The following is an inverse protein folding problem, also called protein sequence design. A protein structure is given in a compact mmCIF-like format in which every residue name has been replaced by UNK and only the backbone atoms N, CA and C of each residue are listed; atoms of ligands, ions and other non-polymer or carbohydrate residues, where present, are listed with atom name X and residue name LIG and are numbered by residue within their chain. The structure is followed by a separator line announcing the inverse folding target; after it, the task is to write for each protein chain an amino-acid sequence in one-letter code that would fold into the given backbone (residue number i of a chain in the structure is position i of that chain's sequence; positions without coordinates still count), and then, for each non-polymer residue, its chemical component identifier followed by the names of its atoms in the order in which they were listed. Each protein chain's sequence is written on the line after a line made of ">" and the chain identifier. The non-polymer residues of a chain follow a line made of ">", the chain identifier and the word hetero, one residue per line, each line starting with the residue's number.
data_IF_488539992260
#
_entry.id   IF_488539992260
#
_cell.length_a   1.000
_cell.length_b   1.000
_cell.length_c   1.000
_cell.angle_alpha   90.00
_cell.angle_beta   90.00
_cell.angle_gamma   90.00
#
_symmetry.space_group_name_H-M   'P 1'
#
loop_
_entity.id
_entity.type
_entity.pdbx_description
1 polymer ?
#
# COMPACT_ATOMS: atom_id res chain seq x y z
N UNK A 1 -2.85 8.34 -8.04
CA UNK A 1 -4.02 6.69 -7.74
C UNK A 1 -4.78 7.83 -6.53
N UNK A 2 -5.91 8.15 -5.92
CA UNK A 2 -6.78 8.44 -4.78
C UNK A 2 -6.78 7.34 -3.54
N UNK A 3 -6.32 7.67 -2.58
CA UNK A 3 -6.60 7.20 -1.11
C UNK A 3 -7.92 7.52 -1.16
N UNK A 4 -9.00 6.38 -0.86
CA UNK A 4 -10.27 6.27 -0.67
C UNK A 4 -10.62 7.11 0.64
N UNK A 5 -11.48 7.63 0.75
CA UNK A 5 -11.95 8.63 1.92
C UNK A 5 -11.96 7.93 3.33
N UNK A 6 -10.62 8.46 4.43
CA UNK A 6 -10.44 7.52 5.36
C UNK A 6 -10.44 6.55 5.35
N UNK A 7 -9.19 5.97 5.20
CA UNK A 7 -9.24 4.30 5.64
C UNK A 7 -8.27 3.98 6.75
N UNK A 8 -8.93 3.47 7.74
CA UNK A 8 -7.91 2.90 9.17
C UNK A 8 -6.90 2.38 8.67
N UNK A 9 -6.81 1.76 7.94
CA UNK A 9 -5.86 0.55 7.63
C UNK A 9 -5.19 0.47 5.74
N UNK A 10 -4.01 0.41 5.99
CA UNK A 10 -3.31 0.75 4.31
C UNK A 10 -2.83 -0.11 3.95
N UNK A 11 -2.88 -1.61 3.16
CA UNK A 11 -2.20 -2.33 2.42
C UNK A 11 -1.48 -1.80 1.77
N UNK A 12 0.26 -1.66 1.80
CA UNK A 12 1.17 -1.16 1.28
C UNK A 12 2.03 -2.06 0.06
N UNK A 13 1.64 -2.38 -0.86
CA UNK A 13 2.03 -3.61 -1.57
C UNK A 13 3.13 -3.08 -2.80
N UNK A 14 4.00 -3.37 -2.25
CA UNK A 14 5.64 -2.96 -2.76
C UNK A 14 5.37 -4.67 -4.41
N UNK A 15 5.44 -3.96 -5.98
CA UNK A 15 5.11 -4.83 -6.74
C UNK A 15 6.10 -4.34 -7.52
N UNK A 16 6.54 -5.42 -8.71
CA UNK A 16 7.46 -5.44 -10.21
C UNK A 16 6.38 -4.67 -10.80
N UNK A 17 6.93 -4.01 -12.28
CA UNK A 17 5.84 -3.72 -12.97
C UNK A 17 5.20 -4.49 -13.84
N UNK A 18 6.22 -5.54 -14.18
CA UNK A 18 5.31 -6.71 -15.10
C UNK A 18 4.67 -7.80 -14.27
N UNK A 19 4.51 -7.18 -12.90
CA UNK A 19 3.62 -8.05 -11.81
C UNK A 19 2.24 -8.24 -11.98
N UNK A 20 1.59 -7.76 -13.29
CA UNK A 20 -0.10 -7.40 -13.50
C UNK A 20 -0.97 -9.14 -12.91
N UNK A 21 -0.29 -9.83 -13.11
CA UNK A 21 -1.48 -10.60 -12.14
C UNK A 21 -1.24 -11.18 -10.86
N UNK A 22 -0.12 -11.04 -10.10
CA UNK A 22 -0.20 -10.57 -9.23
C UNK A 22 -0.88 -9.35 -8.00
N UNK A 23 -1.01 -8.25 -8.80
CA UNK A 23 -1.81 -7.68 -8.25
C UNK A 23 -3.39 -7.69 -8.21
N UNK A 24 -3.52 -8.73 -9.91
CA UNK A 24 -4.61 -8.75 -9.58
C UNK A 24 -5.67 -10.24 -8.64
N UNK A 25 -4.33 -10.99 -8.38
CA UNK A 25 -4.54 -12.29 -7.34
C UNK A 25 -4.69 -11.17 -5.96
N UNK A 26 -4.06 -10.48 -5.54
CA UNK A 26 -4.15 -9.60 -4.61
C UNK A 26 -5.02 -8.83 -4.51
N UNK A 27 -5.76 -8.05 -5.09
CA UNK A 27 -7.10 -7.59 -5.35
C UNK A 27 -8.11 -8.11 -5.03
N UNK A 28 -7.78 -9.27 -5.79
CA UNK A 28 -9.15 -10.30 -5.41
C UNK A 28 -9.17 -10.84 -4.08
N UNK A 29 -8.37 -11.18 -3.25
CA UNK A 29 -7.80 -11.58 -2.25
C UNK A 29 -8.42 -10.90 -1.08
N UNK A 30 -8.11 -9.15 -0.85
CA UNK A 30 -8.57 -8.23 -0.32
C UNK A 30 -9.83 -7.35 -0.90
N UNK A 31 -10.43 -7.65 -1.98
CA UNK A 31 -11.68 -7.41 -2.00
C UNK A 31 -12.74 -8.84 -1.52
N UNK A 32 -12.72 -8.60 -0.29
CA UNK A 32 -13.75 -8.81 0.91
C UNK A 32 -14.65 -7.72 1.08
N UNK A 33 -16.14 -7.92 0.64
CA UNK A 33 -16.73 -6.42 0.60
C UNK A 33 -17.16 -6.29 2.44
N UNK A 34 -17.87 -7.18 3.08
CA UNK A 34 -18.12 -7.23 4.49
C UNK A 34 -16.11 -7.03 5.17
N UNK A 35 -15.43 -7.25 5.26
CA UNK A 35 -14.24 -7.32 6.09
C UNK A 35 -13.81 -5.84 5.80
N UNK A 36 -13.67 -5.56 4.20
CA UNK A 36 -13.24 -3.93 3.90
C UNK A 36 -14.01 -3.07 4.82
N UNK A 37 -15.30 -3.28 4.07
CA UNK A 37 -16.16 -1.81 5.04
C UNK A 37 -16.07 -2.12 6.68
N UNK A 38 -15.76 -3.47 7.19
CA UNK A 38 -16.01 -3.03 8.66
C UNK A 38 -14.48 -2.30 9.16
N UNK A 39 -13.28 -2.90 8.51
CA UNK A 39 -12.25 -2.77 9.01
C UNK A 39 -11.61 -0.98 8.55
N UNK A 40 -12.30 -0.68 7.43
CA UNK A 40 -12.33 1.05 6.37
C UNK A 40 -10.82 0.56 5.74
N UNK A 41 -10.49 -1.11 5.36
CA UNK A 41 -9.22 -0.75 4.55
C UNK A 41 -9.14 -0.26 2.95
N UNK A 42 -7.85 -0.17 2.42
CA UNK A 42 -7.99 0.12 1.18
C UNK A 42 -6.45 -0.34 1.12
N UNK A 43 -6.00 -0.53 -0.28
CA UNK A 43 -4.96 -0.74 -1.06
C UNK A 43 -4.39 -0.22 -1.88
N UNK A 44 -2.73 -0.10 -1.97
CA UNK A 44 -2.13 0.59 -2.73
C UNK A 44 -1.09 -0.19 -3.19
N UNK A 45 -0.54 -0.42 -4.61
CA UNK A 45 0.24 -0.90 -5.39
C UNK A 45 1.39 0.08 -5.55
N UNK A 46 2.55 0.19 -5.34
CA UNK A 46 3.67 0.60 -5.60
C UNK A 46 4.62 0.10 -6.56
N UNK A 47 4.73 0.96 -7.42
CA UNK A 47 5.68 0.37 -8.91
C UNK A 47 6.70 1.48 -9.37
N UNK A 48 8.06 0.84 -9.39
CA UNK A 48 8.93 1.81 -10.08
C UNK A 48 8.51 2.27 -11.31
N UNK A 49 9.45 2.47 -12.11
CA UNK A 49 9.35 3.16 -13.60
C UNK A 49 10.43 1.43 -13.96
N UNK A 50 9.44 0.86 -14.91
CA UNK A 50 10.18 -0.28 -15.92
C UNK A 50 11.33 0.20 -17.01
N UNK A 51 11.95 -0.44 -17.14
CA UNK A 51 12.66 -0.51 -18.43
C UNK A 51 12.17 -0.71 -19.56
N UNK A 52 11.24 -2.14 -19.85
CA UNK A 52 10.65 -2.20 -20.80
C UNK A 52 9.23 -0.94 -20.89
N UNK A 53 9.51 -0.75 -22.80
CA UNK A 53 8.44 0.37 -22.96
C UNK A 53 6.59 0.05 -22.73
N UNK A 54 6.47 -1.06 -23.43
CA UNK A 54 5.43 -1.89 -23.39
C UNK A 54 4.78 -2.47 -22.36
N UNK A 55 6.06 -2.80 -20.81
CA UNK A 55 5.28 -2.51 -19.77
C UNK A 55 5.45 -1.37 -19.15
N UNK A 56 5.47 -0.49 -18.95
CA UNK A 56 5.50 0.79 -18.57
C UNK A 56 4.49 1.27 -18.83
N UNK A 57 4.14 1.37 -20.42
CA UNK A 57 2.99 1.78 -20.79
C UNK A 57 1.20 0.40 -20.05
N UNK A 58 1.60 -0.50 -19.98
CA UNK A 58 0.75 -1.22 -19.24
C UNK A 58 0.54 -0.73 -17.94
N UNK A 59 1.23 -0.33 -17.16
CA UNK A 59 1.15 0.14 -15.83
C UNK A 59 0.60 0.88 -15.62
N UNK A 60 0.36 2.05 -16.81
CA UNK A 60 0.03 3.40 -16.85
C UNK A 60 -1.43 3.34 -16.93
N UNK A 61 -1.83 2.44 -18.36
CA UNK A 61 -2.82 1.79 -18.37
C UNK A 61 -3.73 1.20 -17.23
N UNK A 62 -2.87 0.13 -16.55
CA UNK A 62 -3.46 -0.36 -15.09
C UNK A 62 -3.88 0.49 -14.25
N UNK A 63 -3.11 1.32 -13.85
CA UNK A 63 -3.29 2.73 -12.70
C UNK A 63 -4.13 3.50 -13.00
N UNK A 64 -4.37 3.77 -14.21
CA UNK A 64 -6.08 4.71 -14.81
C UNK A 64 -6.71 3.96 -15.08
N UNK A 65 -6.86 2.26 -14.73
CA UNK A 65 -8.06 1.71 -14.86
C UNK A 65 -8.76 1.36 -13.28
N UNK A 66 -7.87 0.83 -12.17
CA UNK A 66 -7.65 0.32 -11.22
C UNK A 66 -8.22 1.38 -10.41
N UNK A 67 -7.15 2.90 -10.04
CA UNK A 67 -6.62 3.74 -9.44
C UNK A 67 -6.26 3.48 -8.62
N UNK A 68 -5.30 2.53 -8.52
CA UNK A 68 -4.66 1.89 -7.04
C UNK A 68 -3.19 1.66 -6.96
N UNK A 69 -2.65 2.11 -8.32
CA UNK A 69 -0.99 2.02 -8.56
C UNK A 69 -1.02 3.21 -8.42
N UNK A 70 0.13 2.92 -7.66
CA UNK A 70 1.00 4.75 -7.54
C UNK A 70 2.58 4.13 -8.63
N UNK A 71 2.83 4.74 -9.43
CA UNK A 71 4.14 5.11 -10.03
C UNK A 71 5.48 5.33 -9.26
N UNK A 72 6.38 5.21 -8.84
CA UNK A 72 7.16 5.94 -8.57
C UNK A 72 8.45 6.88 -9.67
N UNK A 73 9.08 7.52 -8.95
CA UNK A 73 9.99 8.54 -9.95
C UNK A 73 11.42 7.63 -9.68
N UNK A 74 11.83 6.29 -10.01
CA UNK A 74 12.89 6.14 -10.19
C UNK A 74 13.08 4.48 -10.72
N UNK A 75 13.59 3.81 -11.08
CA UNK A 75 13.77 2.79 -11.90
C UNK A 75 13.81 1.35 -11.16
N UNK A 76 13.00 0.47 -11.52
CA UNK A 76 12.14 -0.93 -10.52
C UNK A 76 13.47 -1.31 -10.76
N UNK A 77 14.06 -2.25 -9.55
CA UNK A 77 15.30 -3.34 -9.50
C UNK A 77 15.01 -3.04 -8.09
N UNK A 78 15.64 -4.45 -7.87
CA UNK A 78 16.17 -5.42 -6.75
C UNK A 78 16.75 -4.40 -5.19
N UNK A 79 17.39 -3.77 -6.14
CA UNK A 79 18.17 -2.65 -5.31
C UNK A 79 18.01 -1.71 -4.65
N UNK A 80 16.70 -1.04 -5.69
CA UNK A 80 16.16 0.26 -5.53
C UNK A 80 15.11 -0.41 -4.39
N UNK A 81 14.57 -1.44 -3.50
CA UNK A 81 13.58 -1.33 -3.03
C UNK A 81 13.46 -0.61 -1.60
N UNK A 82 14.28 0.61 -0.98
CA UNK A 82 14.63 0.91 -0.45
C UNK A 82 13.89 2.78 -0.94
N UNK A 83 14.41 3.05 -1.96
CA UNK A 83 13.46 3.98 -2.54
C UNK A 83 11.76 3.55 -2.61
N UNK A 84 11.89 1.85 -3.14
CA UNK A 84 10.08 1.75 -3.14
C UNK A 84 9.68 2.13 -2.19
N UNK A 85 9.98 1.79 -1.31
CA UNK A 85 9.46 2.20 0.24
C UNK A 85 9.37 3.82 0.79
N UNK A 86 10.59 4.36 0.70
CA UNK A 86 10.72 6.08 0.81
C UNK A 86 9.79 6.91 0.30
N UNK A 87 9.67 6.60 -1.04
CA UNK A 87 8.66 6.94 -1.92
C UNK A 87 7.36 6.92 -1.90
N UNK A 88 7.32 5.37 -1.37
CA UNK A 88 5.82 5.08 -1.31
C UNK A 88 5.22 5.61 0.21
N UNK A 89 6.08 5.59 1.09
CA UNK A 89 5.70 6.65 3.00
C UNK A 89 5.67 7.83 2.32
N UNK A 90 6.23 8.82 1.33
CA UNK A 90 6.10 9.60 1.07
C UNK A 90 4.49 10.09 0.70
N UNK A 91 4.41 9.45 -0.33
CA UNK A 91 2.96 8.96 -1.37
C UNK A 91 1.65 9.56 -0.17
N UNK A 92 1.86 8.22 0.87
CA UNK A 92 0.55 7.70 1.66
C UNK A 92 0.77 9.25 2.89
N UNK A 93 1.63 9.49 3.62
CA UNK A 93 1.89 11.35 4.44
C UNK A 93 1.02 12.03 3.41
N UNK A 94 1.42 12.17 1.89
CA UNK A 94 0.61 13.36 1.48
C UNK A 94 -1.06 13.44 0.85
N UNK A 95 -1.04 11.89 0.46
CA UNK A 95 -2.41 11.18 -0.24
C UNK A 95 -2.91 10.28 1.01
N UNK A 96 -2.96 10.04 1.78
CA UNK A 96 -4.11 9.12 2.61
C UNK A 96 -3.38 9.70 4.26
N UNK A 97 -3.71 10.89 5.04
CA UNK A 97 -3.32 11.52 5.93
C UNK A 97 -4.37 10.63 7.13
N UNK A 98 -5.15 10.44 6.91
CA UNK A 98 -6.16 9.52 7.75
C UNK A 98 -6.18 8.25 7.75
N UNK A 99 -4.61 7.42 7.76
CA UNK A 99 -4.75 5.94 7.87
C UNK A 99 -3.95 5.89 9.34
N UNK A 100 -4.01 5.04 10.27
CA UNK A 100 -3.58 4.55 11.44
C UNK A 100 -2.69 3.74 11.05
N UNK A 101 -3.01 2.73 10.49
CA UNK A 101 -2.17 1.42 10.60
C UNK A 101 -1.60 1.48 8.74
N UNK A 102 -0.31 1.28 8.87
CA UNK A 102 0.53 0.76 7.11
C UNK A 102 0.87 -0.91 7.43
N UNK A 103 0.40 -1.79 6.72
CA UNK A 103 0.61 -2.88 6.51
C UNK A 103 1.54 -3.16 5.16
N UNK A 104 2.80 -3.23 5.33
CA UNK A 104 3.70 -3.25 4.20
C UNK A 104 4.02 -4.60 3.62
N UNK A 105 3.28 -5.04 2.89
CA UNK A 105 3.73 -6.43 1.92
C UNK A 105 4.54 -6.21 0.92
N UNK A 106 5.11 -7.60 0.09
CA UNK A 106 5.61 -7.70 -1.02
C UNK A 106 4.42 -8.43 -1.67
N UNK A 107 4.20 -8.11 -2.85
CA UNK A 107 3.19 -9.15 -4.15
C UNK A 107 3.50 -10.49 -4.18
N UNK A 108 4.61 -11.53 -3.47
CA UNK A 108 4.92 -12.57 -3.17
C UNK A 108 4.75 -13.59 -1.84
N UNK A 109 3.83 -12.27 -1.06
CA UNK A 109 2.90 -12.39 0.46
C UNK A 109 1.78 -12.90 0.27
N UNK A 110 1.74 -13.99 1.22
CA UNK A 110 0.03 -14.26 1.51
C UNK A 110 0.11 -13.76 3.10
N UNK A 111 -1.16 -13.07 3.30
CA UNK A 111 -1.11 -12.58 4.69
C UNK A 111 -2.83 -13.41 5.48
N UNK A 112 -3.12 -14.13 6.61
CA UNK A 112 -3.68 -14.25 7.30
C UNK A 112 -4.79 -13.06 7.83
N UNK A 113 -5.64 -12.19 6.95
CA UNK A 113 -5.93 -11.02 7.30
C UNK A 113 -7.05 -11.22 8.51
N UNK A 114 -7.69 -12.48 8.81
CA UNK A 114 -8.63 -12.53 9.73
C UNK A 114 -7.83 -12.60 11.29
N UNK A 115 -6.51 -12.36 11.57
CA UNK A 115 -5.48 -12.07 12.75
C UNK A 115 -5.54 -10.61 12.88
N UNK A 116 -6.18 -9.50 11.81
CA UNK A 116 -5.82 -8.48 12.28
C UNK A 116 -7.02 -7.60 13.38
N UNK A 117 -7.84 -8.62 13.55
CA UNK A 117 -8.76 -8.49 14.57
C UNK A 117 -7.88 -8.16 16.12
N UNK A 118 -6.58 -9.89 16.05
CA UNK A 118 -6.29 -9.64 17.25
C UNK A 118 -5.35 -9.01 17.50
N UNK A 119 -4.59 -8.00 16.84
CA UNK A 119 -3.25 -7.33 16.46
C UNK A 119 -4.20 -6.06 17.60
N UNK A 120 -5.76 -5.76 17.54
CA UNK A 120 -6.15 -4.42 18.10
C UNK A 120 -6.41 -4.04 19.24
N UNK A 121 -5.83 -5.17 20.13
CA UNK A 121 -6.04 -5.18 22.04
C UNK A 121 -4.57 -4.84 22.59
N UNK A 122 -3.74 -4.28 22.10
CA UNK A 122 -2.47 -4.11 22.90
C UNK A 122 -2.11 -2.42 22.38
N UNK A 123 -2.52 -1.55 21.95
CA UNK A 123 -2.19 -0.10 21.59
C UNK A 123 -3.30 0.99 22.00
N UNK A 124 -3.92 0.74 23.35
CA UNK A 124 -4.35 1.51 24.41
C UNK A 124 -2.73 2.94 24.42
N UNK A 125 -3.21 3.81 24.00
CA UNK A 125 -2.18 5.06 23.83
C UNK A 125 -2.19 5.01 25.09
N UNK A 126 -0.88 4.16 26.35
CA UNK A 126 -0.29 5.22 27.31
C UNK A 126 -0.45 6.87 27.26
N UNK A 127 -1.03 7.77 27.59
CA UNK A 127 -1.11 8.84 28.06
C UNK A 127 0.79 9.01 28.64
N UNK A 128 1.63 9.49 27.98
CA UNK A 128 2.89 10.04 28.43
C UNK A 128 3.03 10.79 27.05
N UNK A 129 2.60 12.22 27.67
CA UNK A 129 3.42 13.21 27.57
C UNK A 129 4.67 13.15 27.39
N UNK A 130 5.37 13.36 26.75
CA UNK A 130 7.09 13.52 26.46
C UNK A 130 7.03 15.19 26.08
N UNK A 131 7.39 16.21 27.64
CA UNK A 131 7.15 17.24 27.10
C UNK A 131 9.08 17.40 26.91
N UNK A 132 8.96 17.80 25.52
CA UNK A 132 10.79 18.22 24.97
C UNK A 132 10.50 19.71 25.23
N UNK A 133 10.98 20.06 25.79
CA UNK A 133 11.32 21.93 26.21
C UNK A 133 12.82 21.68 24.94
N UNK A 134 12.82 22.54 23.81
CA UNK A 134 14.00 23.40 23.25
C UNK A 134 15.01 24.01 24.89
#
# INVERSE_FOLDING_TARGET
>A
SDCKKEPRYLFFIHTAPGHFRHRAIIRGCLKNGTFSTYFRWTTVFFVGLSADNDTAKQVEEEASTHGDVVVLPYRDAYRNLTYKFVYGMKWVIENCPAVEYILKMDDDMVANISMLNELSLDTSPSSKSLNVTV
#
